data_IF_334971114748
#
_entry.id   IF_334971114748
#
_cell.length_a   1.000
_cell.length_b   1.000
_cell.length_c   1.000
_cell.angle_alpha   90.00
_cell.angle_beta   90.00
_cell.angle_gamma   90.00
#
_symmetry.space_group_name_H-M   'P 1'
#
loop_
_entity.id
_entity.type
_entity.pdbx_description
1 polymer ?
#
# COMPACT_ATOMS: atom_id res chain seq x y z
N UNK A 1 -2.00 -4.67 17.57
CA UNK A 1 -2.33 -3.46 16.45
C UNK A 1 -1.52 -3.45 15.47
N UNK A 2 -2.55 -3.12 13.99
CA UNK A 2 -2.12 -3.39 12.83
C UNK A 2 -1.01 -1.84 13.09
N UNK A 3 -0.45 -1.12 12.05
CA UNK A 3 0.61 -0.67 12.39
C UNK A 3 -0.19 1.01 11.57
N UNK A 4 -1.03 1.33 12.82
CA UNK A 4 -1.91 2.40 12.00
C UNK A 4 -1.17 3.47 12.11
N UNK A 5 0.05 3.42 12.83
CA UNK A 5 1.01 4.76 12.71
C UNK A 5 1.45 4.90 10.95
N UNK A 6 1.85 3.38 10.51
CA UNK A 6 2.43 3.37 9.55
C UNK A 6 0.98 3.73 8.34
N UNK A 7 0.36 3.53 8.82
CA UNK A 7 -1.40 4.32 7.76
C UNK A 7 -1.10 4.69 7.87
N UNK A 8 -1.50 6.01 9.35
CA UNK A 8 -1.70 7.94 9.24
C UNK A 8 -0.06 8.18 8.37
N UNK A 9 1.16 7.96 8.75
CA UNK A 9 2.52 8.62 7.50
C UNK A 9 2.23 8.32 6.06
N UNK A 10 1.53 7.00 5.88
CA UNK A 10 0.74 7.12 3.90
C UNK A 10 0.23 8.15 3.69
N UNK A 11 -1.29 8.09 4.55
CA UNK A 11 -1.92 9.13 4.09
C UNK A 11 -1.54 10.85 4.58
N UNK A 12 -0.63 10.84 5.43
CA UNK A 12 0.06 12.33 5.60
C UNK A 12 0.54 12.75 4.42
N UNK A 13 1.45 11.99 3.83
CA UNK A 13 2.52 11.80 3.16
C UNK A 13 1.66 11.89 1.66
N UNK A 14 0.56 11.79 1.59
CA UNK A 14 -0.16 11.86 0.20
C UNK A 14 0.05 10.49 -0.49
N UNK A 15 0.47 9.23 0.38
CA UNK A 15 0.09 8.19 -0.67
C UNK A 15 -0.93 6.97 -0.46
N UNK A 16 -2.01 7.52 -0.64
CA UNK A 16 -3.56 7.06 -0.41
C UNK A 16 -3.22 6.06 -0.99
N UNK A 17 -2.84 5.13 -2.28
CA UNK A 17 -2.89 3.85 -2.52
C UNK A 17 -1.71 3.24 -2.31
N UNK A 18 -0.69 3.67 -1.49
CA UNK A 18 -0.23 2.74 -0.95
C UNK A 18 -0.59 2.28 0.16
N UNK A 19 -1.50 3.27 1.30
CA UNK A 19 -2.23 3.29 2.46
C UNK A 19 -3.00 2.06 1.88
N UNK A 20 -3.66 1.77 1.16
CA UNK A 20 -5.09 0.76 0.54
C UNK A 20 -4.23 -0.48 0.68
N UNK A 21 -3.16 -0.39 -0.24
CA UNK A 21 -3.04 -1.80 -0.56
C UNK A 21 -2.11 -2.23 0.30
N UNK A 22 -1.85 -1.72 1.33
CA UNK A 22 -0.94 -2.17 2.79
C UNK A 22 -2.16 -2.39 3.64
N UNK A 23 -3.01 -1.85 3.70
CA UNK A 23 -4.20 -2.69 4.45
C UNK A 23 -4.73 -3.56 3.97
N UNK A 24 -5.10 -3.63 2.78
CA UNK A 24 -5.47 -5.21 1.87
C UNK A 24 -4.79 -6.21 2.55
N UNK A 25 -2.91 -6.00 2.09
CA UNK A 25 -2.19 -6.86 2.58
C UNK A 25 -2.32 -7.54 3.91
N UNK A 26 -2.34 -6.31 4.98
CA UNK A 26 -2.84 -6.63 6.27
C UNK A 26 -3.91 -7.58 6.63
N UNK A 27 -4.91 -7.40 6.13
CA UNK A 27 -6.17 -8.37 6.35
C UNK A 27 -6.00 -9.54 5.31
N UNK A 28 -5.22 -10.03 4.26
CA UNK A 28 -5.10 -10.78 3.50
C UNK A 28 -3.98 -11.97 3.91
N UNK A 29 -4.20 -12.74 4.49
CA UNK A 29 -3.18 -13.91 4.96
C UNK A 29 -2.78 -14.64 2.92
N UNK A 30 -2.95 -14.56 2.45
CA UNK A 30 -2.67 -14.77 0.88
C UNK A 30 -1.31 -14.14 0.38
N UNK A 31 -1.10 -12.74 0.98
CA UNK A 31 0.12 -11.92 0.57
C UNK A 31 0.81 -12.08 1.69
N UNK A 32 0.82 -12.63 3.02
CA UNK A 32 1.85 -13.17 4.02
C UNK A 32 2.35 -14.50 3.11
N UNK A 33 2.24 -15.34 2.57
CA UNK A 33 3.34 -15.77 1.28
C UNK A 33 3.83 -15.62 0.86
N UNK A 34 3.71 -14.18 0.62
CA UNK A 34 4.53 -13.62 -0.75
C UNK A 34 5.75 -12.94 -0.05
N UNK A 35 7.12 -12.42 -0.83
CA UNK A 35 8.29 -12.43 -0.40
C UNK A 35 7.78 -10.98 -0.02
N UNK A 36 8.83 -9.79 0.70
CA UNK A 36 8.55 -8.68 1.19
C UNK A 36 8.88 -8.06 -0.53
N UNK A 37 9.58 -8.07 -1.37
CA UNK A 37 9.92 -7.86 -2.32
C UNK A 37 8.56 -7.79 -2.92
N UNK A 38 7.49 -8.66 -3.26
CA UNK A 38 6.85 -8.77 -3.71
C UNK A 38 5.83 -7.53 -3.42
N UNK A 39 5.41 -7.98 -2.11
CA UNK A 39 4.51 -7.20 -1.34
C UNK A 39 4.87 -5.49 -1.54
N UNK A 40 5.96 -5.20 -1.37
CA UNK A 40 6.64 -4.05 -1.86
C UNK A 40 6.40 -3.50 -3.23
N UNK A 41 6.44 -4.45 -4.09
CA UNK A 41 6.21 -3.61 -5.52
C UNK A 41 4.81 -3.54 -5.67
N UNK A 42 3.56 -4.39 -5.15
CA UNK A 42 2.26 -4.35 -4.80
C UNK A 42 2.04 -2.84 -4.49
N UNK A 43 2.12 -2.34 -3.41
CA UNK A 43 2.41 -1.01 -2.67
C UNK A 43 2.50 0.25 -3.64
N UNK A 44 3.55 0.19 -4.11
CA UNK A 44 4.15 1.22 -5.24
C UNK A 44 3.73 1.63 -6.29
N UNK A 45 3.02 0.24 -6.87
CA UNK A 45 2.16 0.20 -8.22
C UNK A 45 1.11 0.01 -8.03
N UNK A 46 0.06 0.54 -6.88
CA UNK A 46 -1.07 0.85 -7.16
C UNK A 46 -0.64 2.48 -6.44
N UNK A 47 0.02 2.68 -5.88
CA UNK A 47 0.51 4.03 -5.74
C UNK A 47 0.63 4.77 -6.72
N UNK A 48 1.93 4.23 -7.71
CA UNK A 48 1.95 5.18 -9.07
C UNK A 48 0.97 4.65 -10.05
N UNK A 49 0.06 3.83 -10.24
CA UNK A 49 -0.88 4.11 -11.16
C UNK A 49 -1.80 5.19 -10.78
N UNK A 50 -1.76 4.99 -9.35
CA UNK A 50 -3.01 6.34 -8.38
C UNK A 50 -2.49 7.60 -9.51
N UNK A 51 -1.44 7.48 -8.94
CA UNK A 51 -0.47 8.63 -9.83
C UNK A 51 -0.78 9.12 -10.52
N UNK A 52 -0.72 8.15 -12.21
CA UNK A 52 -0.59 8.45 -12.99
C UNK A 52 -2.25 8.69 -13.38
N UNK A 53 -2.91 7.65 -13.16
CA UNK A 53 -4.87 8.21 -13.37
C UNK A 53 -5.11 9.46 -13.00
N UNK A 54 -4.48 10.34 -12.08
CA UNK A 54 -4.76 11.14 -11.74
C UNK A 54 -4.36 12.53 -12.43
N UNK A 55 -3.57 11.67 -13.21
CA UNK A 55 -3.07 13.04 -14.39
C UNK A 55 -3.70 13.16 -16.07
N UNK A 56 -4.77 12.36 -15.83
CA UNK A 56 -5.64 12.36 -17.10
C UNK A 56 -6.97 13.49 -17.07
#
# INVERSE_FOLDING_TARGET
MMNEQTLSKLIEMKLGGMAESYKEQALNKDFQKMSFEDRFSLLVDLEYSRRKSNKL
#
